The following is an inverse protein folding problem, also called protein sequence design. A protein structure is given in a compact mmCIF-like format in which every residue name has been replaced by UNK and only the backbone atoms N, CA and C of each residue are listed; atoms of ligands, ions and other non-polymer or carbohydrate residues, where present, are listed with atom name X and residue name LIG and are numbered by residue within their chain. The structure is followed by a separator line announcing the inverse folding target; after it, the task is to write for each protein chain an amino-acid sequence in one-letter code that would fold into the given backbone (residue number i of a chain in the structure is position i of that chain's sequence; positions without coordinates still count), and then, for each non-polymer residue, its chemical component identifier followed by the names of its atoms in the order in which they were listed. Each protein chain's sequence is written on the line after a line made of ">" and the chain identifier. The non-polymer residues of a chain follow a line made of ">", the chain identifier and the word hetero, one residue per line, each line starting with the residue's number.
data_IF_916950827999
#
_entry.id   IF_916950827999
#
_cell.length_a   1.000
_cell.length_b   1.000
_cell.length_c   1.000
_cell.angle_alpha   90.00
_cell.angle_beta   90.00
_cell.angle_gamma   90.00
#
_symmetry.space_group_name_H-M   'P 1'
#
loop_
_entity.id
_entity.type
_entity.pdbx_description
1 polymer ?
#
# COMPACT_ATOMS: atom_id res chain seq x y z
N UNK A 1 -1.49 -9.41 30.56
CA UNK A 1 -2.56 -9.63 29.45
C UNK A 1 -2.37 -8.79 28.31
N UNK A 2 -2.62 -7.14 28.92
CA UNK A 2 -2.53 -6.18 27.98
C UNK A 2 -1.38 -5.31 27.40
N UNK A 3 -0.23 -5.59 27.83
CA UNK A 3 1.05 -5.31 27.64
C UNK A 3 1.53 -6.54 26.38
N UNK A 4 1.02 -8.01 26.26
CA UNK A 4 1.33 -8.67 24.93
C UNK A 4 0.72 -8.28 24.06
N UNK A 5 -0.43 -8.18 24.38
CA UNK A 5 -2.07 -7.69 23.08
C UNK A 5 -0.77 -6.66 21.94
N UNK A 6 -0.33 -5.35 22.66
CA UNK A 6 0.33 -4.23 22.27
C UNK A 6 1.65 -4.13 21.29
N UNK A 7 2.41 -5.57 21.83
CA UNK A 7 3.48 -6.00 21.14
C UNK A 7 2.98 -6.45 19.74
N UNK A 8 2.22 -7.92 19.94
CA UNK A 8 1.74 -8.44 18.74
C UNK A 8 1.02 -7.23 17.76
N UNK A 9 0.55 -6.32 17.93
CA UNK A 9 0.14 -5.41 17.01
C UNK A 9 1.02 -4.24 16.30
N UNK A 10 2.28 -4.50 17.19
CA UNK A 10 2.89 -3.26 16.72
C UNK A 10 4.29 -4.37 16.09
N UNK A 11 4.23 -5.38 15.99
CA UNK A 11 5.20 -6.62 15.88
C UNK A 11 4.37 -6.99 14.09
N UNK A 12 3.33 -6.62 14.50
CA UNK A 12 2.49 -7.12 12.72
C UNK A 12 2.72 -6.03 11.84
N UNK A 13 2.56 -4.26 12.41
CA UNK A 13 2.81 -3.57 11.60
C UNK A 13 3.97 -3.31 11.28
N UNK A 14 4.95 -3.42 11.69
CA UNK A 14 6.45 -3.81 11.62
C UNK A 14 7.00 -4.85 10.28
N UNK A 15 6.37 -5.66 10.64
CA UNK A 15 6.00 -6.98 9.40
C UNK A 15 6.10 -6.45 8.12
N UNK A 16 4.49 -5.94 8.31
CA UNK A 16 4.05 -4.93 6.98
C UNK A 16 4.80 -4.37 5.95
N UNK A 17 5.52 -3.25 7.26
CA UNK A 17 6.17 -2.28 6.73
C UNK A 17 7.59 -2.68 5.62
N UNK A 18 8.19 -3.75 6.98
CA UNK A 18 9.23 -4.39 6.21
C UNK A 18 8.53 -5.03 4.52
N UNK A 19 7.79 -5.71 4.20
CA UNK A 19 7.30 -6.07 3.23
C UNK A 19 7.08 -5.50 2.23
N UNK A 20 6.24 -4.13 2.15
CA UNK A 20 6.31 -2.73 1.57
C UNK A 20 7.66 -2.28 1.47
N UNK A 21 8.67 -2.33 2.23
CA UNK A 21 9.80 -1.76 1.91
C UNK A 21 10.82 -2.54 0.86
N UNK A 22 10.46 -4.15 0.99
CA UNK A 22 11.04 -5.22 0.43
C UNK A 22 10.51 -4.92 -0.86
N UNK A 23 9.08 -4.76 -1.11
CA UNK A 23 8.52 -5.11 -2.56
C UNK A 23 9.10 -3.28 -3.31
N UNK A 24 9.08 -2.32 -2.74
CA UNK A 24 9.22 -0.93 -3.23
C UNK A 24 10.73 -1.00 -3.38
N UNK A 25 11.98 -1.67 -2.49
CA UNK A 25 12.84 -1.26 -2.65
C UNK A 25 13.78 -2.73 -3.77
N UNK A 26 12.66 -3.62 -4.11
CA UNK A 26 13.09 -4.29 -5.15
C UNK A 26 12.82 -3.47 -6.99
N UNK A 27 12.50 -2.47 -7.07
CA UNK A 27 11.38 -2.37 -8.15
C UNK A 27 13.14 -1.00 -8.05
N UNK A 28 13.16 -0.53 -9.54
CA UNK A 28 14.54 0.36 -9.44
C UNK A 28 13.21 1.98 -9.68
N UNK A 29 12.68 1.88 -10.10
CA UNK A 29 11.46 3.13 -9.74
C UNK A 29 10.39 3.27 -9.94
N UNK A 30 9.85 2.67 -8.67
CA UNK A 30 8.37 2.43 -7.78
C UNK A 30 7.31 2.94 -8.07
N UNK A 31 7.76 4.60 -8.40
CA UNK A 31 6.68 5.43 -8.80
C UNK A 31 5.87 5.45 -10.21
N UNK A 32 6.96 4.58 -10.84
CA UNK A 32 6.34 4.10 -12.21
C UNK A 32 6.19 2.65 -12.70
N UNK A 33 7.15 1.90 -11.88
CA UNK A 33 7.12 0.39 -12.69
C UNK A 33 6.65 -0.27 -11.33
N UNK A 34 6.07 0.22 -10.16
CA UNK A 34 5.83 -1.22 -9.06
C UNK A 34 4.48 -1.73 -9.51
N UNK A 35 4.29 -2.79 -9.86
CA UNK A 35 3.37 -3.37 -10.00
C UNK A 35 2.63 -4.76 -8.47
N UNK A 36 1.29 -3.92 -8.23
CA UNK A 36 0.49 -5.34 -7.45
C UNK A 36 0.00 -6.49 -8.03
N UNK A 37 0.25 -7.68 -7.30
CA UNK A 37 -0.73 -8.39 -7.43
C UNK A 37 -1.64 -8.84 -7.45
N UNK A 38 -3.14 -8.31 -8.15
CA UNK A 38 -4.31 -8.39 -7.71
C UNK A 38 -5.12 -9.79 -7.58
N UNK A 39 -4.20 -10.92 -8.20
CA UNK A 39 -5.01 -11.94 -8.34
C UNK A 39 -5.20 -13.06 -7.04
N UNK A 40 -4.98 -12.69 -6.19
CA UNK A 40 -5.50 -13.04 -5.08
C UNK A 40 -6.80 -12.54 -4.28
N UNK A 41 -7.26 -11.38 -4.88
CA UNK A 41 -8.47 -10.91 -4.64
C UNK A 41 -9.96 -11.42 -5.73
N UNK A 42 -9.57 -12.58 -6.15
CA UNK A 42 -10.57 -13.23 -7.41
C UNK A 42 -11.34 -12.04 -8.47
N UNK A 43 -12.21 -12.91 -9.05
CA UNK A 43 -12.64 -12.23 -10.10
C UNK A 43 -13.31 -10.53 -9.29
N UNK A 44 -14.00 -10.42 -8.75
CA UNK A 44 -14.34 -9.33 -7.59
C UNK A 44 -13.26 -7.93 -7.94
N UNK A 45 -12.10 -8.49 -7.22
CA UNK A 45 -10.90 -8.01 -7.72
C UNK A 45 -10.79 -6.84 -9.27
N UNK A 46 -10.93 -8.11 -10.18
CA UNK A 46 -10.55 -7.22 -11.42
C UNK A 46 -12.00 -6.60 -12.13
N UNK A 47 -13.03 -7.04 -11.77
CA UNK A 47 -13.88 -6.57 -12.51
C UNK A 47 -15.54 -5.94 -11.59
N UNK A 48 -15.69 -6.00 -10.71
CA UNK A 48 -16.34 -5.43 -9.50
C UNK A 48 -16.33 -4.07 -9.09
N UNK A 49 -16.23 -3.11 -9.57
CA UNK A 49 -16.55 -1.86 -9.31
C UNK A 49 -17.65 -1.00 -9.51
N UNK A 50 -18.56 -1.03 -8.07
CA UNK A 50 -19.23 0.20 -8.06
C UNK A 50 -18.44 1.27 -7.92
N UNK A 51 -18.36 2.05 -9.30
CA UNK A 51 -18.03 3.47 -9.61
C UNK A 51 -17.10 4.00 -8.81
N UNK A 52 -16.23 3.90 -8.21
CA UNK A 52 -15.70 4.58 -6.61
C UNK A 52 -14.03 3.77 -6.40
N UNK A 53 -13.48 3.83 -7.27
CA UNK A 53 -11.92 2.97 -7.50
C UNK A 53 -10.78 3.75 -7.50
N UNK A 54 -9.83 3.29 -6.72
CA UNK A 54 -8.49 3.66 -7.05
C UNK A 54 -8.32 2.62 -8.32
N UNK A 55 -7.35 3.57 -9.12
CA UNK A 55 -6.73 2.79 -9.94
C UNK A 55 -5.32 2.09 -9.87
N UNK A 56 -4.83 1.50 -10.51
CA UNK A 56 -3.71 0.79 -10.16
C UNK A 56 -2.78 2.21 -10.28
N UNK A 57 -2.52 3.05 -10.93
CA UNK A 57 -1.80 4.10 -10.21
C UNK A 57 -2.04 4.73 -9.02
N UNK A 58 -3.02 5.15 -8.59
CA UNK A 58 -3.29 5.87 -7.31
C UNK A 58 -2.83 4.73 -6.93
N UNK A 59 -3.12 3.08 -6.57
CA UNK A 59 -2.26 2.35 -5.36
C UNK A 59 -0.93 2.19 -5.68
N UNK A 60 -0.10 2.61 -6.54
CA UNK A 60 1.18 2.73 -6.63
C UNK A 60 1.42 3.86 -6.16
N UNK A 61 1.18 5.16 -6.00
CA UNK A 61 1.55 6.17 -5.31
C UNK A 61 1.43 5.93 -3.83
N UNK A 62 -0.45 5.69 -2.87
CA UNK A 62 -0.44 5.40 -2.11
C UNK A 62 1.10 3.96 -1.66
N UNK A 63 0.80 3.04 -2.37
CA UNK A 63 2.06 2.24 -1.13
C UNK A 63 3.53 3.13 -1.22
N UNK A 64 4.02 3.96 -2.56
CA UNK A 64 5.09 4.68 -2.19
C UNK A 64 5.14 5.65 -1.20
N UNK A 65 4.00 6.22 -0.80
CA UNK A 65 4.27 7.45 -0.26
C UNK A 65 4.08 6.89 1.16
N UNK A 66 3.02 5.72 1.22
CA UNK A 66 3.13 4.86 2.72
C UNK A 66 4.51 4.70 3.02
N UNK A 67 5.01 3.74 2.01
CA UNK A 67 6.48 3.84 2.46
C UNK A 67 7.62 5.02 2.89
N UNK A 68 7.17 5.96 2.18
CA UNK A 68 7.72 7.16 2.80
C UNK A 68 7.48 7.71 3.96
N UNK A 69 6.51 7.57 4.14
CA UNK A 69 6.09 8.31 5.86
C UNK A 69 6.13 7.09 6.92
N UNK A 70 6.08 5.84 6.01
CA UNK A 70 5.97 5.07 7.38
C UNK A 70 4.74 4.15 7.49
N UNK A 71 4.29 3.10 7.08
CA UNK A 71 3.06 2.27 7.83
C UNK A 71 2.52 2.56 9.28
N UNK A 72 0.83 2.69 8.93
CA UNK A 72 0.09 3.13 9.74
C UNK A 72 -0.16 4.86 9.99
N UNK A 73 0.71 5.60 9.38
CA UNK A 73 0.90 6.82 9.78
C UNK A 73 -0.34 7.69 8.95
N UNK A 74 -1.56 7.60 8.82
CA UNK A 74 -2.62 7.66 7.88
C UNK A 74 -3.03 9.38 7.87
N UNK A 75 -2.69 9.94 9.26
CA UNK A 75 -2.39 11.18 8.93
C UNK A 75 -1.52 12.15 8.36
N UNK A 76 -0.20 11.50 8.32
CA UNK A 76 1.10 11.88 7.35
C UNK A 76 0.76 12.11 6.18
N UNK A 77 0.39 10.47 5.65
CA UNK A 77 -0.06 10.17 4.18
C UNK A 77 -0.84 10.98 3.76
N UNK A 78 -1.95 11.37 4.62
CA UNK A 78 -2.99 11.90 3.60
C UNK A 78 -2.30 13.61 3.80
N UNK A 79 -1.55 13.88 4.62
CA UNK A 79 -0.98 15.23 4.13
C UNK A 79 0.34 15.45 2.55
N UNK A 80 0.69 13.87 2.76
CA UNK A 80 1.79 13.85 1.77
C UNK A 80 0.81 13.80 0.32
N UNK A 81 -0.03 12.85 0.09
CA UNK A 81 -1.21 12.90 -0.92
C UNK A 81 -2.22 14.47 -1.68
N UNK A 82 -2.08 15.09 -0.32
CA UNK A 82 -2.36 16.40 -0.71
C UNK A 82 -1.64 17.54 -1.28
N UNK A 83 -0.22 17.03 -0.64
CA UNK A 83 0.73 18.44 -0.84
C UNK A 83 1.66 17.60 -2.18
N UNK A 84 1.97 16.29 -2.62
CA UNK A 84 2.39 15.50 -3.32
C UNK A 84 1.75 15.98 -4.94
N UNK A 85 2.66 16.85 -5.82
CA UNK A 85 2.62 17.13 -7.29
C UNK A 85 2.05 15.89 -8.46
N UNK A 86 2.39 14.45 -7.69
CA UNK A 86 1.94 13.48 -8.21
C UNK A 86 0.73 13.08 -7.88
N UNK A 87 0.25 13.45 -7.06
CA UNK A 87 -1.03 13.64 -6.86
C UNK A 87 -2.07 15.27 -6.92
N UNK A 88 -1.67 15.81 -7.64
CA UNK A 88 -1.92 17.38 -8.00
C UNK A 88 -3.75 17.50 -8.48
N UNK A 89 -3.51 16.53 -9.82
CA UNK A 89 -4.24 16.35 -10.57
C UNK A 89 -5.65 14.96 -10.45
N UNK A 90 -5.18 14.52 -9.74
CA UNK A 90 -5.88 13.49 -8.75
C UNK A 90 -6.67 14.26 -7.53
N UNK A 91 -8.12 14.56 -8.00
CA UNK A 91 -9.28 15.11 -7.31
C UNK A 91 -9.33 13.71 -6.39
N UNK A 92 -9.62 12.45 -6.85
CA UNK A 92 -10.06 11.65 -6.41
C UNK A 92 -9.75 11.08 -4.94
N UNK A 93 -8.20 10.74 -5.30
CA UNK A 93 -7.65 10.63 -3.98
C UNK A 93 -7.54 11.85 -3.31
N UNK A 94 -7.59 12.93 -3.47
CA UNK A 94 -7.56 14.47 -2.58
C UNK A 94 -9.00 14.26 -2.13
N UNK A 95 -10.18 14.14 -2.51
CA UNK A 95 -11.64 13.16 -1.94
C UNK A 95 -11.91 12.70 -0.83
N UNK A 96 -10.80 11.69 -0.85
CA UNK A 96 -11.18 10.92 0.04
C UNK A 96 -10.66 10.99 1.64
N UNK A 97 -11.73 10.08 2.42
CA UNK A 97 -11.26 9.96 4.04
C UNK A 97 -10.01 9.42 4.32
N UNK A 98 -9.80 9.75 5.41
CA UNK A 98 -7.94 9.35 5.80
C UNK A 98 -8.81 7.61 6.17
N UNK A 99 -10.18 7.17 6.90
CA UNK A 99 -10.30 5.79 6.89
C UNK A 99 -10.34 5.38 5.68
N UNK A 100 -10.88 5.67 4.63
CA UNK A 100 -10.36 4.63 3.38
C UNK A 100 -9.68 4.64 2.46
N UNK A 101 -8.44 5.64 2.86
CA UNK A 101 -7.39 5.70 2.41
C UNK A 101 -6.26 4.91 2.94
N UNK A 102 -6.64 4.32 4.22
CA UNK A 102 -5.80 3.64 5.25
C UNK A 102 -6.40 2.03 4.90
N UNK A 103 -8.19 1.98 4.58
CA UNK A 103 -8.57 0.86 4.48
C UNK A 103 -8.10 0.28 3.06
N UNK A 104 -7.58 1.51 2.10
CA UNK A 104 -7.15 0.41 0.62
C UNK A 104 -5.82 0.25 0.98
N UNK A 105 -4.98 1.12 1.48
CA UNK A 105 -3.36 0.57 2.15
C UNK A 105 -3.53 -0.73 2.93
N UNK A 106 -4.19 -1.08 3.61
CA UNK A 106 -4.18 -2.16 4.41
C UNK A 106 -4.41 -3.76 3.74
N UNK A 107 -5.47 -3.28 2.75
CA UNK A 107 -5.71 -4.36 1.60
C UNK A 107 -4.49 -4.45 0.80
N UNK A 108 -4.42 -3.23 0.17
CA UNK A 108 -3.00 -3.24 -0.65
C UNK A 108 -1.48 -4.51 0.17
N UNK A 109 -1.06 -3.48 1.49
CA UNK A 109 0.19 -4.21 2.08
C UNK A 109 -0.24 -5.83 2.06
N UNK A 110 -1.54 -6.03 2.47
CA UNK A 110 -1.91 -7.55 2.41
C UNK A 110 -1.13 -8.71 1.20
N UNK A 111 -2.07 -8.20 0.35
CA UNK A 111 -1.54 -8.27 -1.25
C UNK A 111 0.25 -8.29 -1.57
N UNK A 112 0.52 -7.17 -0.74
CA UNK A 112 1.94 -7.08 -1.30
C UNK A 112 2.64 -8.23 0.10
N UNK A 113 2.25 -8.50 0.95
CA UNK A 113 2.91 -9.36 2.01
C UNK A 113 2.74 -11.00 1.62
N UNK A 114 1.87 -11.68 0.75
CA UNK A 114 1.16 -12.28 -0.13
C UNK A 114 2.17 -12.62 -1.31
N UNK A 115 2.32 -11.36 -2.06
CA UNK A 115 3.45 -11.27 -2.63
C UNK A 115 4.44 -11.88 -2.43
N UNK A 116 5.17 -10.97 -1.37
CA UNK A 116 6.56 -11.17 -0.95
C UNK A 116 7.09 -12.51 -0.46
N UNK A 117 5.98 -13.11 0.46
CA UNK A 117 6.13 -14.52 1.01
C UNK A 117 6.38 -15.39 -0.23
N UNK A 118 5.71 -15.25 -1.32
CA UNK A 118 5.89 -16.29 -2.78
C UNK A 118 7.49 -16.05 -2.93
N UNK A 119 7.97 -14.65 -2.93
CA UNK A 119 9.64 -14.88 -3.64
C UNK A 119 10.56 -15.59 -2.91
N UNK A 120 11.15 -16.26 -3.88
CA UNK A 120 12.42 -17.34 -3.84
C UNK A 120 13.46 -16.46 -2.83
N UNK A 121 14.40 -16.52 -1.92
CA UNK A 121 15.06 -15.77 -1.07
C UNK A 121 15.91 -15.34 -2.16
N UNK A 122 16.36 -14.00 -2.45
CA UNK A 122 17.18 -13.53 -3.32
C UNK A 122 17.00 -12.92 -4.46
N UNK A 123 15.93 -13.12 -5.04
CA UNK A 123 15.31 -12.93 -6.58
C UNK A 123 14.33 -11.76 -6.75
N UNK A 124 14.94 -10.43 -6.76
CA UNK A 124 13.49 -9.47 -6.79
C UNK A 124 13.00 -9.85 -8.49
N UNK A 125 11.54 -9.61 -8.46
CA UNK A 125 10.86 -9.85 -10.08
C UNK A 125 11.50 -8.28 -9.68
N UNK A 126 12.21 -8.46 -11.40
CA UNK A 126 12.44 -7.13 -12.19
C UNK A 126 11.29 -6.21 -12.58
#
# INVERSE_FOLDING_TARGET
>A
KKVEAGERELARRFELDMCIAKKVGAVANPWNLLKIDYTAMGAAGRSSLPKTMFSVENDRHLICLCHKVGYGRWAALMKEVRTSWLCAFDWFLKSRTQAEIAARVELLAKLIESEVKRWPPGAAPQ
#
